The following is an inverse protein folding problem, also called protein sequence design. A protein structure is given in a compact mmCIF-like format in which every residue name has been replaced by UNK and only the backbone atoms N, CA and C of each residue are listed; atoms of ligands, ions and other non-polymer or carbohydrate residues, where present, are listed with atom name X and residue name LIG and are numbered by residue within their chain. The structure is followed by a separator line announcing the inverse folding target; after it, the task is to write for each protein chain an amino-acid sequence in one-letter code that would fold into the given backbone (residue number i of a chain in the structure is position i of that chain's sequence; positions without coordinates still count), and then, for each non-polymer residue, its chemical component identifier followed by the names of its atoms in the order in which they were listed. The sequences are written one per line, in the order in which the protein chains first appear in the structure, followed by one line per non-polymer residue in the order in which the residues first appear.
data_IF_002563832259
#
_entry.id   IF_002563832259
#
_cell.length_a   1.000
_cell.length_b   1.000
_cell.length_c   1.000
_cell.angle_alpha   90.00
_cell.angle_beta   90.00
_cell.angle_gamma   90.00
#
_symmetry.space_group_name_H-M   'P 1'
#
loop_
_entity.id
_entity.type
_entity.pdbx_description
1 polymer ?
#
# COMPACT_ATOMS: atom_id res chain seq x y z
N UNK A 1 9.93 15.32 -12.57
CA UNK A 1 10.46 13.76 -12.73
C UNK A 1 10.68 13.39 -10.97
N UNK A 2 11.46 13.64 -10.22
CA UNK A 2 11.99 13.58 -8.87
C UNK A 2 10.33 13.35 -7.71
N UNK A 3 9.49 13.93 -7.86
CA UNK A 3 8.77 14.45 -7.05
C UNK A 3 7.27 13.49 -7.40
N UNK A 4 7.42 13.30 -8.83
CA UNK A 4 6.35 12.18 -9.48
C UNK A 4 6.76 11.13 -9.16
N UNK A 5 7.36 10.46 -8.71
CA UNK A 5 8.12 9.07 -8.64
C UNK A 5 8.19 8.64 -7.03
N UNK A 6 8.23 9.89 -6.04
CA UNK A 6 8.52 9.97 -5.03
C UNK A 6 6.76 10.15 -4.61
N UNK A 7 5.69 10.88 -4.85
CA UNK A 7 4.58 10.30 -4.81
C UNK A 7 3.61 8.84 -5.44
N UNK A 8 4.50 8.59 -6.51
CA UNK A 8 4.17 7.17 -6.54
C UNK A 8 4.35 6.10 -5.77
N UNK A 9 5.90 6.29 -5.38
CA UNK A 9 5.94 5.13 -4.66
C UNK A 9 5.38 5.20 -3.18
N UNK A 10 5.58 6.37 -2.47
CA UNK A 10 5.01 6.43 -1.46
C UNK A 10 2.82 6.65 -1.57
N UNK A 11 2.47 6.54 -2.38
CA UNK A 11 1.44 7.03 -1.87
C UNK A 11 0.11 6.12 -2.80
N UNK A 12 0.73 5.60 -4.03
CA UNK A 12 0.08 4.47 -4.37
C UNK A 12 0.66 3.30 -4.23
N UNK A 13 2.38 3.08 -4.48
CA UNK A 13 2.85 1.66 -4.67
C UNK A 13 2.57 1.48 -3.11
N UNK A 14 3.32 2.18 -2.35
CA UNK A 14 3.07 1.38 -1.23
C UNK A 14 1.82 1.04 -0.11
N UNK A 15 0.54 1.88 -0.98
CA UNK A 15 -0.76 1.63 -0.35
C UNK A 15 -0.97 0.14 -1.30
N UNK A 16 -0.53 -0.14 -2.03
CA UNK A 16 -1.18 -1.44 -3.29
C UNK A 16 -0.37 -2.40 -3.11
N UNK A 17 1.05 -2.77 -2.85
CA UNK A 17 1.32 -3.58 -2.21
C UNK A 17 1.41 -4.50 -1.52
N UNK A 18 2.01 -5.83 -1.83
CA UNK A 18 1.48 -6.68 -0.95
C UNK A 18 2.71 -6.80 0.05
N UNK A 19 2.35 -6.81 1.22
CA UNK A 19 3.34 -6.66 2.71
C UNK A 19 3.08 -8.43 3.30
N UNK A 20 4.39 -8.85 3.41
CA UNK A 20 4.25 -9.99 4.21
C UNK A 20 3.62 -10.18 5.72
N UNK A 21 4.45 -8.67 6.61
CA UNK A 21 3.65 -8.65 7.46
C UNK A 21 1.99 -8.25 7.68
N UNK A 22 1.42 -8.00 6.61
CA UNK A 22 -0.21 -7.93 6.25
C UNK A 22 -0.73 -9.53 5.79
N UNK A 23 0.00 -10.33 5.42
CA UNK A 23 -0.20 -11.51 5.54
C UNK A 23 -0.35 -11.98 3.55
N UNK A 24 0.48 -11.00 3.13
CA UNK A 24 0.33 -10.75 1.63
C UNK A 24 -0.73 -10.01 1.24
N UNK A 25 -1.69 -9.18 1.95
CA UNK A 25 -2.68 -8.16 1.75
C UNK A 25 -1.87 -7.08 1.61
N UNK A 26 -2.38 -5.97 0.67
CA UNK A 26 -1.47 -5.06 0.41
C UNK A 26 -2.61 -3.97 2.28
N UNK A 27 -1.57 -2.73 2.59
CA UNK A 27 -2.25 -1.95 3.95
C UNK A 27 -3.59 -1.53 3.11
N UNK A 28 -4.07 -1.35 2.33
CA UNK A 28 -5.85 -0.73 2.09
C UNK A 28 -6.14 -1.76 2.39
N UNK A 29 -6.46 -3.38 1.80
CA UNK A 29 -7.29 -4.64 1.82
C UNK A 29 -6.99 -4.93 3.15
N UNK A 30 -5.88 -4.86 4.12
CA UNK A 30 -5.61 -5.22 5.25
C UNK A 30 -6.93 -4.49 6.14
N UNK A 31 -7.07 -3.26 6.03
CA UNK A 31 -7.49 -2.39 6.51
C UNK A 31 -8.85 -2.57 6.63
N UNK A 32 -9.16 -3.06 4.80
CA UNK A 32 -10.46 -3.36 4.75
C UNK A 32 -10.96 -4.42 5.34
N UNK A 33 -10.11 -5.11 5.83
CA UNK A 33 -10.79 -6.35 6.55
C UNK A 33 -10.77 -5.89 8.05
N UNK A 34 -10.15 -5.29 8.59
CA UNK A 34 -10.32 -4.90 9.98
C UNK A 34 -11.53 -3.90 10.27
N UNK A 35 -11.86 -3.60 9.04
CA UNK A 35 -13.17 -2.47 9.32
C UNK A 35 -14.61 -3.21 9.19
N UNK A 36 -14.84 -4.38 8.88
CA UNK A 36 -15.76 -5.38 8.83
C UNK A 36 -16.22 -6.10 10.08
#
# INVERSE_FOLDING_TARGET
MRTAVFNDIECDYNQRRRHSACGSLSPEQFENQNLA
#
